data_IF_076549325657
#
_entry.id   IF_076549325657
#
_cell.length_a   1.000
_cell.length_b   1.000
_cell.length_c   1.000
_cell.angle_alpha   90.00
_cell.angle_beta   90.00
_cell.angle_gamma   90.00
#
_symmetry.space_group_name_H-M   'P 1'
#
loop_
_entity.id
_entity.type
_entity.pdbx_description
1 polymer ?
#
# COMPACT_ATOMS: atom_id res chain seq x y z
N UNK A 1 -2.43 7.14 8.71
CA UNK A 1 -1.37 6.27 9.34
C UNK A 1 -0.30 6.27 8.49
N UNK A 2 0.68 5.43 8.57
CA UNK A 2 1.85 5.66 8.14
C UNK A 2 2.94 4.24 7.64
N UNK A 3 2.52 3.95 6.39
CA UNK A 3 2.86 2.40 6.12
C UNK A 3 4.69 2.03 5.49
N UNK A 4 4.57 1.09 6.60
CA UNK A 4 6.00 0.59 6.49
C UNK A 4 6.30 -0.82 6.14
N UNK A 5 5.06 -1.54 5.25
CA UNK A 5 5.01 -2.81 4.85
C UNK A 5 3.82 -3.32 4.15
N UNK A 6 4.29 -3.82 3.41
CA UNK A 6 2.72 -4.25 2.39
C UNK A 6 3.11 -6.03 2.48
N UNK A 7 2.14 -6.92 2.71
CA UNK A 7 2.14 -8.29 3.15
C UNK A 7 1.09 -8.98 2.11
N UNK A 8 1.17 -9.75 1.47
CA UNK A 8 0.31 -10.36 0.40
C UNK A 8 0.18 -11.95 0.78
N UNK A 9 -0.91 -12.37 1.67
CA UNK A 9 -1.28 -13.74 1.94
C UNK A 9 -2.15 -14.48 1.10
N UNK A 10 -2.00 -15.88 1.17
CA UNK A 10 -3.00 -16.66 0.45
C UNK A 10 -3.62 -16.85 -0.99
N UNK A 11 -3.13 -15.63 -1.46
CA UNK A 11 -2.59 -15.33 -2.90
C UNK A 11 -2.16 -16.90 -3.79
N UNK A 12 -2.51 -18.17 -3.47
CA UNK A 12 -1.92 -19.47 -4.13
C UNK A 12 -2.30 -19.41 -5.67
N UNK A 13 -0.91 -19.80 -6.73
CA UNK A 13 -1.27 -19.60 -7.79
C UNK A 13 -1.18 -21.27 -8.36
N UNK A 14 -1.88 -22.16 -7.86
CA UNK A 14 -1.94 -23.58 -8.33
C UNK A 14 -3.18 -23.79 -8.59
N UNK A 15 -4.33 -23.08 -8.18
CA UNK A 15 -5.65 -23.48 -8.51
C UNK A 15 -6.06 -23.58 -9.86
N UNK A 16 -6.34 -24.35 -10.96
CA UNK A 16 -6.72 -24.33 -12.11
C UNK A 16 -7.64 -23.26 -12.15
N UNK A 17 -7.77 -22.74 -12.96
CA UNK A 17 -9.14 -21.48 -13.19
C UNK A 17 -9.99 -20.95 -11.85
N UNK A 18 -9.14 -21.09 -10.61
CA UNK A 18 -9.91 -20.30 -9.26
C UNK A 18 -9.51 -19.19 -9.04
N UNK A 19 -10.85 -17.91 -8.81
CA UNK A 19 -10.92 -17.25 -8.24
C UNK A 19 -9.92 -17.33 -6.70
N UNK A 20 -8.61 -16.89 -6.61
CA UNK A 20 -7.66 -16.94 -5.47
C UNK A 20 -7.98 -16.11 -4.28
N UNK A 21 -8.32 -16.55 -3.17
CA UNK A 21 -8.82 -15.85 -1.78
C UNK A 21 -7.17 -15.45 -1.29
N UNK A 22 -6.82 -14.49 -0.98
CA UNK A 22 -5.97 -13.92 -0.01
C UNK A 22 -6.46 -12.27 0.99
N UNK A 23 -5.70 -11.97 1.47
CA UNK A 23 -5.63 -10.91 1.58
C UNK A 23 -4.38 -9.67 1.77
N UNK A 24 -4.61 -8.29 1.42
CA UNK A 24 -3.39 -7.83 1.63
C UNK A 24 -3.45 -7.24 2.57
N UNK A 25 -2.31 -6.79 3.26
CA UNK A 25 -1.99 -5.93 4.76
C UNK A 25 -1.15 -5.30 4.46
N UNK A 26 -1.66 -3.61 4.88
CA UNK A 26 -1.18 -2.44 4.95
C UNK A 26 -0.51 -2.22 6.71
N UNK A 27 0.55 -2.17 7.12
CA UNK A 27 1.11 -2.82 7.68
C UNK A 27 2.09 -1.45 8.64
N UNK A 28 1.69 -0.62 9.66
CA UNK A 28 2.25 0.68 9.79
C UNK A 28 2.53 0.17 11.58
N UNK A 29 3.16 1.14 12.07
CA UNK A 29 3.51 1.37 13.74
C UNK A 29 2.50 1.14 14.45
N UNK A 30 1.57 2.20 14.02
CA UNK A 30 0.40 2.09 14.89
C UNK A 30 -0.97 1.16 14.72
N UNK A 31 -0.48 0.15 13.38
CA UNK A 31 -1.79 -0.66 13.27
C UNK A 31 -1.36 -1.28 11.90
N UNK A 32 -2.79 -2.40 11.83
CA UNK A 32 -2.46 -3.09 10.23
C UNK A 32 -4.26 -2.93 9.97
N UNK A 33 -4.30 -2.52 8.46
CA UNK A 33 -5.26 -2.50 7.61
C UNK A 33 -4.90 -4.00 7.40
N UNK A 34 -6.25 -4.96 7.12
CA UNK A 34 -6.61 -6.32 6.29
C UNK A 34 -7.49 -6.33 5.79
N UNK A 35 -6.96 -6.36 4.07
CA UNK A 35 -8.09 -6.00 3.08
C UNK A 35 -8.03 -7.69 2.63
N UNK A 36 -9.82 -8.21 2.94
CA UNK A 36 -9.48 -9.34 2.47
C UNK A 36 -9.82 -8.85 1.26
N UNK A 37 -9.28 -9.79 -0.27
CA UNK A 37 -9.90 -9.90 -1.51
C UNK A 37 -9.70 -11.23 -1.99
N UNK A 38 -10.50 -11.01 -3.26
CA UNK A 38 -10.48 -12.64 -4.09
C UNK A 38 -10.18 -11.89 -5.47
N UNK A 39 -8.85 -12.51 -5.89
CA UNK A 39 -8.09 -12.25 -6.88
C UNK A 39 -8.55 -12.58 -8.34
N UNK A 40 -8.77 -11.77 -9.35
CA UNK A 40 -8.80 -13.18 -10.71
C UNK A 40 -7.59 -13.83 -10.77
N UNK A 41 -8.12 -14.53 -11.96
CA UNK A 41 -6.57 -15.94 -12.72
C UNK A 41 -5.47 -15.30 -12.65
N UNK A 42 -4.46 -15.41 -12.77
CA UNK A 42 -3.21 -14.50 -12.29
C UNK A 42 -3.07 -14.06 -14.32
N UNK A 43 -3.53 -13.29 -14.53
CA UNK A 43 -3.47 -12.23 -15.73
C UNK A 43 -2.04 -11.80 -16.29
N UNK A 44 -1.44 -11.77 -15.28
CA UNK A 44 0.23 -11.58 -15.51
C UNK A 44 1.10 -12.67 -15.39
N UNK A 45 1.87 -13.40 -15.88
CA UNK A 45 3.06 -14.26 -15.11
C UNK A 45 4.15 -13.25 -14.58
N UNK A 46 4.23 -11.84 -14.56
CA UNK A 46 4.85 -11.51 -13.50
C UNK A 46 4.62 -11.26 -12.26
N UNK A 47 4.98 -11.80 -11.06
CA UNK A 47 4.46 -11.73 -9.48
C UNK A 47 4.51 -10.31 -9.26
N UNK A 48 5.15 -9.30 -9.83
CA UNK A 48 5.46 -7.81 -8.87
C UNK A 48 3.98 -7.30 -9.80
N UNK A 49 3.86 -7.68 -10.83
CA UNK A 49 2.61 -7.08 -11.64
C UNK A 49 1.17 -7.48 -11.10
N UNK A 50 0.85 -8.62 -10.82
CA UNK A 50 -0.20 -9.02 -9.63
C UNK A 50 -0.37 -8.35 -8.66
N UNK A 51 1.23 -8.43 -7.42
CA UNK A 51 1.03 -7.67 -6.29
C UNK A 51 0.61 -6.22 -6.61
N UNK A 52 0.76 -5.63 -7.39
CA UNK A 52 0.64 -4.08 -7.62
C UNK A 52 -1.13 -4.33 -8.19
N UNK A 53 -1.54 -5.03 -8.96
CA UNK A 53 -2.97 -5.46 -8.78
C UNK A 53 -3.87 -5.17 -7.90
N UNK A 54 -3.17 -6.13 -7.36
CA UNK A 54 -3.97 -6.24 -5.73
C UNK A 54 -3.85 -5.42 -4.97
N UNK A 55 -2.78 -4.17 -4.53
CA UNK A 55 -2.40 -3.48 -3.97
C UNK A 55 -3.35 -2.38 -4.34
N UNK A 56 -3.49 -1.81 -5.99
CA UNK A 56 -4.29 -1.56 -6.10
C UNK A 56 -5.70 -1.44 -6.03
N UNK A 57 -6.43 -2.41 -5.92
CA UNK A 57 -7.52 -3.20 -5.12
C UNK A 57 -7.43 -2.64 -3.91
N UNK A 58 -6.95 -3.38 -2.95
CA UNK A 58 -6.59 -3.23 -1.36
C UNK A 58 -7.15 -1.64 -1.22
N UNK A 59 -6.38 -0.81 -1.93
CA UNK A 59 -5.97 0.93 -1.58
C UNK A 59 -7.64 1.10 -2.01
N UNK A 60 -8.46 1.03 -3.14
CA UNK A 60 -9.83 1.30 -3.57
C UNK A 60 -10.79 0.74 -2.40
N UNK A 61 -10.01 -0.13 -1.64
CA UNK A 61 -11.00 -0.60 -0.54
C UNK A 61 -11.08 0.37 0.53
N UNK A 62 -10.07 0.40 1.07
CA UNK A 62 -9.24 1.29 2.27
C UNK A 62 -9.89 2.89 2.14
N UNK A 63 -9.44 3.87 0.95
CA UNK A 63 -9.89 5.02 0.76
C UNK A 63 -11.27 5.21 0.29
N UNK A 64 -12.39 4.12 0.55
CA UNK A 64 -14.07 4.10 0.74
C UNK A 64 -14.14 3.96 2.31
N UNK A 65 -13.40 3.61 3.18
CA UNK A 65 -13.94 3.68 4.34
C UNK A 65 -13.73 4.45 4.89
N UNK A 66 -15.13 4.69 5.59
CA UNK A 66 -15.25 6.41 5.92
C UNK A 66 -14.36 7.23 6.89
N UNK A 67 -13.07 6.34 7.64
CA UNK A 67 -11.71 7.41 8.37
C UNK A 67 -11.51 7.91 7.40
N UNK A 68 -10.50 7.22 6.00
CA UNK A 68 -10.04 7.86 4.83
C UNK A 68 -10.92 8.44 3.51
N UNK A 69 -12.19 8.34 3.53
CA UNK A 69 -12.52 8.92 2.05
C UNK A 69 -13.27 10.31 3.10
N UNK A 70 -13.41 10.53 4.43
CA UNK A 70 -13.46 11.73 5.05
C UNK A 70 -12.20 12.62 5.56
N UNK A 71 -11.29 12.23 5.23
CA UNK A 71 -9.90 12.71 5.31
C UNK A 71 -9.67 12.57 7.27
N UNK A 72 -10.17 12.01 7.88
CA UNK A 72 -10.53 11.79 9.09
C UNK A 72 -8.50 11.24 9.47
N UNK A 73 -8.56 10.30 8.30
CA UNK A 73 -6.99 9.52 8.77
C UNK A 73 -6.74 9.94 7.57
N UNK A 74 -5.20 9.89 6.92
CA UNK A 74 -4.42 10.25 6.00
C UNK A 74 -3.65 8.92 5.92
N UNK A 75 -3.29 8.22 4.75
CA UNK A 75 -2.71 7.03 4.26
C UNK A 75 -1.31 7.68 3.59
N UNK A 76 -0.29 7.13 4.31
CA UNK A 76 1.44 7.50 3.97
C UNK A 76 2.21 6.47 3.56
N UNK A 77 2.81 6.13 2.46
CA UNK A 77 3.75 5.21 2.35
C UNK A 77 5.02 5.55 2.32
N UNK A 78 5.74 4.65 3.55
CA UNK A 78 7.52 4.59 3.21
C UNK A 78 8.15 4.86 1.97
N UNK A 79 8.88 5.71 1.47
CA UNK A 79 10.02 5.63 0.09
C UNK A 79 10.22 4.42 -0.35
N UNK A 80 11.20 2.99 0.17
CA UNK A 80 11.16 2.10 -0.01
C UNK A 80 9.94 1.12 -0.53
N UNK A 81 8.45 1.24 0.03
CA UNK A 81 7.47 1.35 0.08
C UNK A 81 7.38 1.84 -1.44
N UNK A 82 7.11 2.96 -1.93
CA UNK A 82 6.64 3.52 -2.76
C UNK A 82 7.62 2.60 -4.42
N UNK A 83 8.96 2.63 -3.89
CA UNK A 83 9.66 2.24 -4.87
C UNK A 83 9.38 0.42 -5.14
N UNK A 84 9.64 -0.36 -4.53
CA UNK A 84 9.40 -1.18 -4.92
C UNK A 84 8.14 -1.72 -5.37
N UNK A 85 6.92 -1.00 -4.73
CA UNK A 85 5.64 -1.05 -5.50
C UNK A 85 5.03 0.10 -7.06
N UNK A 86 6.78 0.37 -7.30
CA UNK A 86 6.02 1.50 -8.52
C UNK A 86 4.76 2.31 -8.60
N UNK A 87 4.37 2.89 -7.41
CA UNK A 87 3.52 3.42 -7.20
C UNK A 87 3.73 5.04 -7.49
N UNK A 88 2.72 5.36 -8.45
CA UNK A 88 2.87 6.72 -8.96
C UNK A 88 3.24 7.76 -8.15
N UNK A 89 4.16 8.78 -7.98
CA UNK A 89 4.19 9.63 -7.28
C UNK A 89 2.74 10.71 -7.10
N UNK A 90 1.92 9.89 -6.17
CA UNK A 90 0.49 10.65 -6.28
C UNK A 90 1.39 12.24 -5.17
N UNK A 91 -0.31 12.60 -5.02
CA UNK A 91 -0.14 14.13 -4.09
C UNK A 91 0.83 13.79 -2.75
N UNK A 92 1.11 12.56 -2.50
CA UNK A 92 1.59 12.02 -1.38
C UNK A 92 3.74 12.54 -0.88
N UNK A 93 3.82 13.46 -2.52
CA UNK A 93 5.44 13.80 -2.36
C UNK A 93 5.04 15.00 -1.55
N UNK A 94 4.96 15.62 -0.59
CA UNK A 94 4.75 16.62 0.42
C UNK A 94 5.58 16.37 1.85
N UNK A 95 5.79 15.22 2.32
CA UNK A 95 6.13 15.08 3.50
C UNK A 95 8.10 14.69 3.41
N UNK A 96 8.66 15.09 2.60
CA UNK A 96 10.37 14.86 2.50
C UNK A 96 11.22 16.59 2.57
N UNK A 97 10.25 18.16 2.48
CA UNK A 97 11.12 18.72 2.29
C UNK A 97 10.63 19.56 4.07
N UNK A 98 10.46 18.74 5.02
CA UNK A 98 10.37 19.63 6.28
C UNK A 98 11.30 19.23 7.15
N UNK A 99 11.98 17.86 7.29
CA UNK A 99 13.17 17.51 8.27
C UNK A 99 14.41 17.60 7.77
N UNK A 100 14.99 19.00 7.02
CA UNK A 100 16.11 19.39 7.20
C UNK A 100 15.71 20.21 8.68
N UNK A 101 16.50 20.16 9.72
CA UNK A 101 16.83 20.86 10.87
C UNK A 101 17.32 22.11 10.10
N UNK A 102 16.89 23.30 10.94
CA UNK A 102 17.48 24.12 10.46
C UNK A 102 18.51 24.60 11.81
N UNK A 103 19.66 24.49 11.49
CA UNK A 103 21.51 25.23 11.70
C UNK A 103 21.07 26.55 11.22
N UNK A 104 20.77 26.61 12.97
CA UNK A 104 21.41 27.86 13.27
C UNK A 104 22.64 27.67 14.19
N UNK A 105 23.32 28.38 13.51
CA UNK A 105 24.51 28.60 13.83
C UNK A 105 24.76 30.39 13.30
N UNK A 106 24.53 31.59 13.73
CA UNK A 106 25.14 31.98 14.98
C UNK A 106 26.99 31.80 14.95
N UNK A 107 27.19 32.73 14.48
CA UNK A 107 28.71 33.48 14.69
C UNK A 107 28.89 34.49 14.28
#
# INVERSE_FOLDING_TARGET
MHIKKIAFDGFDTQEPGGLTRGSVSLIAANGRIEVALVAPPRVSPWKRAFERQLLRRALAVVLRLPEYREGREELWFDAETVARMRLAPGPTERATRLSAPARRAQA
#
